data_IF_434541323203
#
_entry.id   IF_434541323203
#
_cell.length_a   1.000
_cell.length_b   1.000
_cell.length_c   1.000
_cell.angle_alpha   90.00
_cell.angle_beta   90.00
_cell.angle_gamma   90.00
#
_symmetry.space_group_name_H-M   'P 1'
#
loop_
_entity.id
_entity.type
_entity.pdbx_description
1 polymer ?
#
# COMPACT_ATOMS: atom_id res chain seq x y z
N UNK A 1 2.70 5.99 -14.45
CA UNK A 1 2.91 6.23 -13.50
C UNK A 1 1.96 5.28 -12.25
N UNK A 2 3.01 4.62 -11.61
CA UNK A 2 2.15 3.71 -10.51
C UNK A 2 1.65 4.53 -9.42
N UNK A 3 0.72 3.70 -8.49
CA UNK A 3 0.43 4.33 -7.22
C UNK A 3 0.41 3.08 -6.43
N UNK A 4 1.21 3.38 -5.29
CA UNK A 4 1.26 2.07 -4.30
C UNK A 4 0.17 2.50 -3.08
N UNK A 5 -0.84 1.31 -3.20
CA UNK A 5 -2.04 2.26 -2.21
C UNK A 5 -1.89 1.36 -1.02
N UNK A 6 -0.80 0.85 -0.35
CA UNK A 6 -0.54 0.38 1.09
C UNK A 6 1.31 0.32 1.21
N UNK A 7 1.58 1.21 2.39
CA UNK A 7 2.82 0.80 2.71
C UNK A 7 3.25 1.25 3.89
N UNK A 8 4.64 0.66 4.78
CA UNK A 8 4.95 1.37 5.96
C UNK A 8 5.94 1.20 6.16
N UNK A 9 6.41 2.81 5.20
CA UNK A 9 8.16 2.99 4.59
C UNK A 9 8.67 3.51 6.10
N UNK A 10 8.58 3.81 7.03
CA UNK A 10 8.90 3.99 8.44
C UNK A 10 10.21 3.02 8.77
N UNK A 11 9.82 1.79 8.55
CA UNK A 11 10.16 0.12 8.71
C UNK A 11 11.54 0.45 7.64
N UNK A 12 11.73 1.18 6.69
CA UNK A 12 12.79 1.15 5.87
C UNK A 12 14.49 1.23 6.64
N UNK A 13 14.40 1.29 8.33
CA UNK A 13 15.40 1.05 9.17
C UNK A 13 15.80 -0.12 9.24
N UNK A 14 14.52 -1.24 8.95
CA UNK A 14 15.10 -2.81 9.44
C UNK A 14 14.99 -3.33 8.31
N UNK A 15 14.78 -3.14 6.96
CA UNK A 15 15.38 -4.13 6.04
C UNK A 15 15.69 -5.10 6.21
N UNK A 16 15.16 -6.05 5.99
CA UNK A 16 15.23 -7.83 6.29
C UNK A 16 15.60 -8.67 7.75
N UNK A 17 15.35 -7.38 8.50
CA UNK A 17 14.93 -7.79 9.92
C UNK A 17 13.91 -8.66 10.26
N UNK A 18 14.49 -9.54 11.68
CA UNK A 18 13.49 -10.56 11.80
C UNK A 18 13.35 -11.99 11.11
N UNK A 19 13.91 -12.09 10.22
CA UNK A 19 13.95 -13.55 9.48
C UNK A 19 13.88 -14.66 10.39
N UNK A 20 12.39 -15.56 10.03
CA UNK A 20 11.73 -16.24 11.13
C UNK A 20 10.86 -16.16 11.94
N UNK A 21 10.82 -14.95 12.11
CA UNK A 21 9.58 -14.55 13.11
C UNK A 21 8.17 -14.79 12.66
N UNK A 22 7.37 -14.85 13.46
CA UNK A 22 5.71 -14.56 12.80
C UNK A 22 5.19 -13.51 13.00
N UNK A 23 4.51 -13.27 11.88
CA UNK A 23 3.80 -11.98 12.03
C UNK A 23 3.38 -11.04 13.40
N UNK A 24 3.08 -11.71 14.38
CA UNK A 24 3.13 -11.19 15.67
C UNK A 24 4.52 -10.56 16.36
N UNK A 25 5.41 -11.11 16.33
CA UNK A 25 6.56 -11.04 16.50
C UNK A 25 7.15 -9.91 15.53
N UNK A 26 7.18 -9.98 14.14
CA UNK A 26 7.88 -9.09 13.48
C UNK A 26 6.92 -7.26 13.82
N UNK A 27 4.96 -7.39 13.04
CA UNK A 27 4.98 -5.98 13.52
C UNK A 27 3.56 -5.75 14.15
N UNK A 28 3.19 -6.42 15.17
CA UNK A 28 1.85 -6.52 15.73
C UNK A 28 2.88 -5.75 16.99
N UNK A 29 1.73 -4.27 17.09
CA UNK A 29 2.08 -3.48 17.85
C UNK A 29 1.17 -3.65 19.54
N UNK A 30 2.05 -3.53 20.56
CA UNK A 30 3.41 -1.97 20.52
C UNK A 30 4.27 -2.76 20.50
N UNK A 31 4.56 -4.12 20.44
CA UNK A 31 6.00 -4.89 21.20
C UNK A 31 6.95 -5.57 19.85
N UNK A 32 6.04 -6.04 18.61
CA UNK A 32 6.90 -6.24 17.88
C UNK A 32 8.14 -5.60 16.81
N UNK A 33 9.54 -6.18 16.58
CA UNK A 33 10.62 -6.17 16.24
C UNK A 33 10.25 -4.86 15.70
N UNK A 34 9.37 -4.60 14.57
CA UNK A 34 9.31 -3.19 13.79
C UNK A 34 9.12 -1.85 14.73
N UNK A 35 8.22 -2.14 16.12
CA UNK A 35 8.23 -0.65 16.65
C UNK A 35 9.13 -0.63 17.50
N UNK A 36 10.05 -1.97 17.93
CA UNK A 36 11.29 -2.03 18.92
C UNK A 36 12.36 -0.88 18.05
N UNK A 37 12.39 -1.56 16.95
CA UNK A 37 13.60 -0.77 16.18
C UNK A 37 13.19 0.63 15.86
N UNK A 38 11.85 0.89 15.01
CA UNK A 38 11.35 1.99 15.19
C UNK A 38 11.70 3.13 16.49
N UNK A 39 11.25 2.65 17.72
CA UNK A 39 11.87 3.51 18.70
C UNK A 39 13.32 3.59 18.80
N UNK A 40 14.23 2.62 19.03
CA UNK A 40 15.17 3.11 18.76
C UNK A 40 16.14 4.08 18.24
N UNK A 41 15.53 3.86 16.88
CA UNK A 41 16.45 4.68 15.49
C UNK A 41 15.93 6.50 16.05
N UNK A 42 16.91 7.01 15.67
CA UNK A 42 16.75 8.37 15.81
C UNK A 42 15.88 9.20 14.51
N UNK A 43 15.42 10.19 14.69
CA UNK A 43 14.68 11.13 13.47
C UNK A 43 15.55 10.76 12.42
N UNK A 44 16.50 11.73 12.42
CA UNK A 44 17.77 11.71 11.22
C UNK A 44 17.99 10.14 10.58
N UNK A 45 18.06 9.20 11.59
CA UNK A 45 17.96 8.00 10.11
C UNK A 45 16.90 7.68 9.96
N UNK A 46 16.31 7.56 10.23
CA UNK A 46 14.47 7.37 10.06
C UNK A 46 13.83 8.13 8.63
N UNK A 47 14.51 9.13 8.44
CA UNK A 47 14.25 10.41 7.89
C UNK A 47 14.87 9.91 6.22
N UNK A 48 16.58 9.64 6.67
CA UNK A 48 17.35 9.47 5.54
C UNK A 48 17.04 7.90 5.29
N UNK A 49 16.23 6.65 6.10
CA UNK A 49 16.04 5.68 5.32
C UNK A 49 14.52 5.74 4.71
N UNK A 50 13.70 6.18 4.58
CA UNK A 50 12.29 6.68 4.24
C UNK A 50 12.27 7.20 2.83
N UNK A 51 13.78 8.57 2.89
CA UNK A 51 14.08 8.90 1.69
C UNK A 51 14.80 8.17 0.84
N UNK A 52 15.35 7.37 1.02
CA UNK A 52 15.95 6.19 -0.19
C UNK A 52 14.73 5.31 -0.55
N UNK A 53 13.99 4.73 0.11
CA UNK A 53 12.63 4.26 -0.59
C UNK A 53 11.74 4.84 -1.31
N UNK A 54 11.54 6.43 -1.38
CA UNK A 54 10.72 7.03 -1.90
C UNK A 54 11.86 7.64 -3.43
N UNK A 55 12.66 7.23 -3.10
CA UNK A 55 14.38 7.77 -4.02
C UNK A 55 14.05 6.37 -5.19
N UNK A 56 13.46 5.20 -4.53
CA UNK A 56 13.41 3.71 -5.22
C UNK A 56 12.46 4.13 -5.56
N UNK A 57 11.38 4.07 -5.18
CA UNK A 57 9.78 4.33 -5.66
C UNK A 57 9.79 5.86 -7.39
N UNK A 58 10.72 6.71 -6.70
CA UNK A 58 10.86 7.81 -7.88
C UNK A 58 11.54 7.10 -9.03
N UNK A 59 12.42 6.57 -9.20
CA UNK A 59 13.41 5.76 -10.21
C UNK A 59 12.41 4.62 -10.80
N UNK A 60 11.51 3.92 -9.78
CA UNK A 60 10.59 2.73 -10.67
C UNK A 60 9.00 3.00 -11.37
N UNK A 61 8.67 4.63 -11.23
CA UNK A 61 7.76 4.57 -11.76
C UNK A 61 6.38 4.83 -10.75
N UNK A 62 7.06 4.87 -9.22
CA UNK A 62 5.56 5.03 -8.69
C UNK A 62 5.26 6.97 -8.55
N UNK A 63 4.27 7.28 -8.31
CA UNK A 63 4.01 8.63 -8.63
C UNK A 63 3.36 8.93 -7.15
N UNK A 64 2.23 7.87 -6.64
CA UNK A 64 1.91 8.61 -5.29
C UNK A 64 2.13 7.18 -4.51
N UNK A 65 1.93 7.32 -3.03
CA UNK A 65 1.91 6.31 -2.17
C UNK A 65 1.19 6.16 -1.07
N UNK A 66 0.31 5.23 -0.50
CA UNK A 66 -0.62 5.84 0.86
C UNK A 66 0.35 5.29 1.94
N UNK A 67 0.75 5.62 2.99
CA UNK A 67 1.55 5.15 3.82
C UNK A 67 0.19 5.35 5.33
N UNK A 68 0.64 4.22 6.23
CA UNK A 68 0.03 3.88 7.54
C UNK A 68 1.12 4.56 8.47
N UNK A 69 1.63 5.88 8.43
CA UNK A 69 2.98 6.07 9.20
C UNK A 69 2.63 6.33 10.80
N UNK A 70 3.52 6.00 11.58
CA UNK A 70 3.87 5.52 13.06
C UNK A 70 4.54 6.70 13.30
N UNK A 71 4.46 7.10 14.62
CA UNK A 71 4.85 7.79 15.33
C UNK A 71 4.14 9.16 15.70
N UNK A 72 2.88 8.82 15.24
CA UNK A 72 1.95 10.35 15.70
C UNK A 72 2.73 11.15 14.78
N UNK A 73 2.43 12.39 15.28
CA UNK A 73 2.06 13.88 14.81
C UNK A 73 3.46 13.83 14.53
N UNK A 74 4.76 13.17 14.72
CA UNK A 74 6.32 13.54 14.40
C UNK A 74 6.85 12.59 13.36
N UNK A 75 5.95 11.36 13.37
CA UNK A 75 5.84 10.69 12.15
C UNK A 75 5.58 11.38 10.55
N UNK A 76 4.56 11.63 10.75
CA UNK A 76 4.06 12.72 9.74
C UNK A 76 4.56 13.35 9.11
N UNK A 77 5.43 14.55 10.21
CA UNK A 77 6.41 15.64 9.80
C UNK A 77 7.70 14.98 9.30
N UNK A 78 8.50 14.09 9.72
CA UNK A 78 9.80 13.17 9.13
C UNK A 78 9.61 12.31 8.10
N UNK A 79 7.99 12.04 7.46
CA UNK A 79 7.82 11.81 6.37
C UNK A 79 7.87 12.62 5.29
N UNK A 80 7.12 13.90 5.44
CA UNK A 80 7.41 14.98 4.51
C UNK A 80 8.42 15.30 4.57
N UNK A 81 9.35 15.61 5.29
CA UNK A 81 10.66 15.71 5.67
C UNK A 81 11.86 14.82 4.44
N UNK A 82 11.37 13.45 4.54
CA UNK A 82 12.12 12.64 4.04
C UNK A 82 11.47 12.69 2.42
N UNK A 83 10.09 13.36 2.20
CA UNK A 83 9.90 13.47 0.75
C UNK A 83 10.31 14.92 0.01
N UNK A 84 10.35 15.80 0.76
CA UNK A 84 11.06 16.93 0.33
C UNK A 84 11.90 17.26 -0.64
N UNK A 85 11.57 17.74 -1.82
CA UNK A 85 12.18 17.93 -3.33
C UNK A 85 11.91 16.71 -3.80
N UNK A 86 11.22 15.62 -3.98
CA UNK A 86 11.08 14.42 -4.67
C UNK A 86 10.26 14.89 -5.15
N UNK A 87 9.69 13.85 -6.31
CA UNK A 87 8.75 13.80 -7.49
C UNK A 87 7.17 12.64 -7.25
N UNK A 88 7.66 12.24 -6.07
CA UNK A 88 6.90 11.08 -5.61
C UNK A 88 5.83 11.86 -4.59
N UNK A 89 4.60 11.44 -4.66
CA UNK A 89 3.70 12.23 -3.20
C UNK A 89 3.19 11.18 -2.62
N UNK A 90 3.60 11.22 -0.76
CA UNK A 90 2.99 10.70 -0.22
C UNK A 90 1.61 11.02 0.58
N UNK A 91 1.02 10.53 0.58
CA UNK A 91 -0.99 9.90 0.69
C UNK A 91 -0.73 9.58 2.09
N UNK A 92 -0.64 10.11 3.10
CA UNK A 92 0.02 10.27 4.54
C UNK A 92 -1.53 9.56 5.76
N UNK A 93 -1.42 8.78 6.17
CA UNK A 93 -2.89 8.44 7.18
C UNK A 93 -1.91 8.11 8.39
N UNK A 94 -1.79 9.16 9.04
CA UNK A 94 -1.69 8.91 10.40
C UNK A 94 -1.73 7.90 11.20
N UNK A 95 -0.96 7.82 12.28
CA UNK A 95 -2.02 6.42 13.51
C UNK A 95 -1.55 6.89 14.81
N UNK A 96 -1.91 6.38 15.55
CA UNK A 96 -2.04 6.41 17.34
C UNK A 96 -2.82 7.17 17.74
N UNK A 97 -3.12 8.68 17.17
CA UNK A 97 -3.59 10.09 17.61
C UNK A 97 -4.78 10.58 16.83
N UNK A 98 -5.47 10.98 17.12
CA UNK A 98 -6.64 12.39 16.41
C UNK A 98 -5.08 13.11 15.26
N UNK A 99 -4.54 13.35 16.40
CA UNK A 99 -3.92 14.78 16.18
C UNK A 99 -3.05 14.24 14.99
N UNK A 100 -2.37 13.01 15.26
CA UNK A 100 -1.95 12.30 13.26
C UNK A 100 -2.25 12.89 12.48
N UNK A 101 -3.79 12.57 12.92
CA UNK A 101 -4.87 12.04 11.15
C UNK A 101 -5.09 13.89 11.01
N UNK A 102 -4.95 14.50 12.02
CA UNK A 102 -5.22 15.91 11.60
C UNK A 102 -4.50 16.54 10.60
N UNK A 103 -2.88 16.53 11.17
CA UNK A 103 -1.46 16.54 10.58
C UNK A 103 -1.02 16.01 9.06
N UNK A 104 -2.44 15.04 8.92
CA UNK A 104 -2.15 14.23 7.86
C UNK A 104 -3.18 14.17 6.54
N UNK A 105 -3.37 13.36 5.80
CA UNK A 105 -4.66 12.88 4.66
C UNK A 105 -5.42 12.48 4.97
N UNK A 106 -5.56 11.68 6.20
CA UNK A 106 -6.12 10.86 6.97
C UNK A 106 -6.08 9.91 8.09
N UNK A 107 -6.97 8.95 8.33
CA UNK A 107 -6.22 7.91 9.74
C UNK A 107 -5.99 6.19 9.25
N UNK A 108 -4.91 5.94 9.62
CA UNK A 108 -4.33 4.60 9.33
C UNK A 108 -4.36 3.67 10.25
N UNK A 109 -5.60 3.16 10.40
CA UNK A 109 -5.98 2.00 11.79
C UNK A 109 -5.49 0.16 11.72
N UNK A 110 -4.66 -0.14 12.68
CA UNK A 110 -3.98 -1.28 12.82
C UNK A 110 -5.05 -2.33 12.30
N UNK A 111 -5.80 -3.15 13.66
CA UNK A 111 -6.40 -3.96 12.94
C UNK A 111 -7.77 -3.76 13.71
N UNK A 112 -8.98 -4.04 13.87
CA UNK A 112 -9.97 -3.81 14.58
C UNK A 112 -10.11 -5.04 16.24
N UNK A 113 -9.47 -5.72 15.97
CA UNK A 113 -8.92 -5.93 17.11
C UNK A 113 -7.48 -5.66 17.95
N UNK A 114 -6.89 -5.21 17.10
CA UNK A 114 -5.70 -4.21 17.88
C UNK A 114 -5.98 -3.20 18.93
N UNK A 115 -7.40 -2.51 19.05
CA UNK A 115 -8.27 -1.16 19.11
C UNK A 115 -9.34 -0.75 18.73
N UNK A 116 -9.69 0.02 19.59
CA UNK A 116 -11.17 1.18 18.99
C UNK A 116 -10.96 2.34 18.66
N UNK A 117 -11.65 2.34 17.60
CA UNK A 117 -11.35 3.25 16.38
C UNK A 117 -12.01 4.15 16.48
N UNK A 118 -13.27 3.72 16.59
CA UNK A 118 -14.65 4.85 16.47
C UNK A 118 -14.56 6.48 16.35
N UNK A 119 -13.68 6.74 17.99
CA UNK A 119 -13.19 7.85 17.91
C UNK A 119 -12.60 8.55 16.70
N UNK A 120 -11.31 8.03 16.09
CA UNK A 120 -10.43 8.32 14.89
C UNK A 120 -11.23 8.37 13.52
N UNK A 121 -12.59 7.41 13.40
CA UNK A 121 -13.73 7.08 12.41
C UNK A 121 -14.40 8.55 12.06
N UNK A 122 -14.96 8.95 13.48
CA UNK A 122 -15.76 9.98 13.98
C UNK A 122 -14.74 11.29 13.05
N UNK A 123 -13.98 11.29 13.78
CA UNK A 123 -12.63 13.03 13.71
C UNK A 123 -12.61 12.51 11.75
N UNK A 124 -12.48 11.35 11.22
CA UNK A 124 -11.73 11.23 10.09
C UNK A 124 -13.26 12.19 9.22
N UNK A 125 -14.62 11.21 9.44
CA UNK A 125 -15.21 11.84 8.77
C UNK A 125 -15.98 12.66 8.97
N UNK A 126 -15.77 13.99 10.09
CA UNK A 126 -16.16 15.26 10.48
C UNK A 126 -15.34 16.54 9.46
N UNK A 127 -13.62 15.54 9.46
CA UNK A 127 -12.77 16.73 8.34
C UNK A 127 -13.22 15.72 6.84
N UNK A 128 -13.59 15.12 6.66
CA UNK A 128 -13.70 14.49 4.80
C UNK A 128 -12.28 13.74 4.39
N UNK A 129 -11.36 13.26 5.63
CA UNK A 129 -10.49 12.61 5.56
C UNK A 129 -10.53 11.69 5.53
N UNK A 130 -9.47 10.39 4.82
CA UNK A 130 -9.49 8.68 5.10
C UNK A 130 -9.54 8.42 6.10
N UNK A 131 -10.26 7.14 5.86
CA UNK A 131 -9.99 6.18 7.37
C UNK A 131 -10.10 4.55 6.53
N UNK A 132 -8.88 4.25 6.72
CA UNK A 132 -8.49 2.89 5.98
C UNK A 132 -8.01 1.77 7.90
N UNK A 133 -8.38 0.56 7.08
CA UNK A 133 -8.14 -0.37 8.31
C UNK A 133 -7.33 -1.81 7.76
N UNK A 134 -6.57 -2.20 8.64
CA UNK A 134 -6.60 -3.34 8.11
C UNK A 134 -7.59 -4.54 8.86
N UNK A 135 -7.74 -5.87 8.07
CA UNK A 135 -8.49 -6.79 8.32
C UNK A 135 -8.43 -7.88 7.45
N UNK A 136 -8.65 -8.90 7.82
CA UNK A 136 -8.49 -10.42 7.50
C UNK A 136 -7.32 -11.17 7.49
N UNK A 137 -6.07 -10.03 7.64
CA UNK A 137 -4.89 -10.19 7.63
C UNK A 137 -4.56 -11.61 8.42
N UNK A 138 -4.99 -12.19 9.73
CA UNK A 138 -4.38 -12.93 10.43
C UNK A 138 -5.55 -13.80 10.39
N UNK A 139 -6.51 -14.02 10.57
CA UNK A 139 -7.79 -14.81 10.49
C UNK A 139 -9.22 -13.66 10.16
N UNK A 140 -10.57 -14.34 10.06
CA UNK A 140 -11.10 -13.57 9.25
C UNK A 140 -12.10 -12.72 10.72
N UNK A 141 -11.72 -12.71 12.07
CA UNK A 141 -12.53 -12.13 12.92
C UNK A 141 -12.49 -11.34 13.58
N UNK A 142 -11.70 -10.34 12.54
CA UNK A 142 -11.14 -8.58 12.38
C UNK A 142 -12.11 -8.08 11.40
N UNK A 143 -12.98 -8.86 10.30
CA UNK A 143 -13.03 -8.38 9.36
C UNK A 143 -14.87 -7.78 9.55
N UNK A 144 -15.66 -8.16 10.43
CA UNK A 144 -17.43 -7.79 10.49
C UNK A 144 -16.66 -6.42 11.58
N UNK A 145 -15.74 -6.72 12.60
CA UNK A 145 -15.82 -5.24 13.43
C UNK A 145 -14.91 -4.17 12.22
N UNK A 146 -14.14 -4.61 11.56
CA UNK A 146 -13.77 -3.18 10.74
C UNK A 146 -14.61 -3.26 10.10
N UNK A 147 -15.68 -3.94 8.88
CA UNK A 147 -16.64 -3.44 7.88
C UNK A 147 -17.75 -2.67 9.16
N UNK A 148 -17.88 -2.89 10.21
CA UNK A 148 -18.35 -1.68 11.36
C UNK A 148 -18.06 -0.78 11.78
N UNK A 149 -17.23 -0.44 11.24
CA UNK A 149 -16.42 1.20 11.86
C UNK A 149 -16.68 2.28 10.42
N UNK A 150 -17.56 1.48 9.11
CA UNK A 150 -17.62 1.99 7.59
C UNK A 150 -16.14 2.69 7.45
N UNK A 151 -15.29 1.71 6.88
CA UNK A 151 -14.15 2.29 6.51
C UNK A 151 -13.73 2.52 5.15
N UNK A 152 -13.38 3.55 4.83
CA UNK A 152 -13.02 4.25 3.41
C UNK A 152 -12.05 2.82 2.57
N UNK A 153 -11.75 2.09 2.57
CA UNK A 153 -10.74 0.79 2.02
C UNK A 153 -10.23 0.12 3.32
N UNK A 154 -10.28 -0.96 2.65
CA UNK A 154 -9.70 -2.03 3.97
C UNK A 154 -8.13 -2.61 3.62
N UNK A 155 -7.25 -3.47 4.09
CA UNK A 155 -5.76 -3.70 3.67
C UNK A 155 -5.75 -5.07 4.20
N UNK A 156 -5.76 -6.03 3.24
CA UNK A 156 -4.84 -7.31 3.19
C UNK A 156 -6.22 -8.29 2.64
N UNK A 157 -7.19 -8.33 3.76
CA UNK A 157 -8.50 -9.31 3.12
C UNK A 157 -7.88 -10.57 2.99
N UNK A 158 -7.25 -11.79 3.57
CA UNK A 158 -6.89 -13.17 3.55
C UNK A 158 -7.50 -14.06 3.45
N UNK A 159 -8.13 -13.81 4.36
CA UNK A 159 -9.20 -14.69 5.21
C UNK A 159 -10.89 -14.41 5.38
N UNK A 160 -11.28 -14.14 3.99
CA UNK A 160 -12.87 -13.66 4.29
C UNK A 160 -13.48 -14.76 4.05
N UNK A 161 -14.47 -14.94 4.46
CA UNK A 161 -15.45 -15.84 4.95
C UNK A 161 -16.62 -15.21 3.30
N UNK A 162 -17.47 -16.14 2.69
CA UNK A 162 -18.19 -15.50 1.91
C UNK A 162 -19.33 -14.43 2.61
N UNK A 163 -19.85 -14.68 3.62
CA UNK A 163 -20.41 -13.08 4.49
C UNK A 163 -19.65 -12.11 4.33
N UNK A 164 -18.22 -12.32 4.72
CA UNK A 164 -17.64 -10.85 4.58
C UNK A 164 -17.60 -10.57 3.25
N UNK A 165 -17.28 -11.59 1.69
CA UNK A 165 -17.04 -10.80 0.66
C UNK A 165 -18.90 -10.36 0.64
N UNK A 166 -19.71 -10.65 0.73
CA UNK A 166 -21.06 -9.87 0.24
C UNK A 166 -21.07 -8.87 1.03
N UNK A 167 -20.67 -8.93 2.01
CA UNK A 167 -21.17 -7.31 2.72
C UNK A 167 -20.03 -6.49 2.30
N UNK A 168 -18.68 -6.54 1.95
CA UNK A 168 -17.66 -5.92 1.00
C UNK A 168 -17.98 -5.18 -0.33
N UNK A 169 -19.60 -6.04 -1.03
CA UNK A 169 -19.52 -5.67 -1.87
C UNK A 169 -21.13 -4.83 -1.83
N UNK A 170 -22.05 -4.77 -1.00
CA UNK A 170 -23.12 -4.64 -0.28
C UNK A 170 -22.83 -2.90 -0.08
N UNK A 171 -21.15 -2.81 0.50
CA UNK A 171 -21.06 -1.67 0.90
C UNK A 171 -19.83 -0.96 0.14
N UNK A 172 -19.66 -1.47 -1.28
CA UNK A 172 -18.32 -1.13 -2.32
C UNK A 172 -17.29 -0.76 -1.69
N UNK A 173 -16.98 -1.15 -0.53
CA UNK A 173 -15.51 -0.76 0.05
C UNK A 173 -14.42 -1.39 -0.60
N UNK A 174 -13.39 -0.67 -1.10
CA UNK A 174 -12.36 -1.00 -1.84
C UNK A 174 -11.28 -1.52 -1.08
N UNK A 175 -10.79 -2.47 -1.56
CA UNK A 175 -9.66 -3.10 -0.83
C UNK A 175 -8.28 -3.23 -1.83
N UNK A 176 -7.39 -3.08 -0.70
CA UNK A 176 -5.68 -3.02 -1.02
C UNK A 176 -4.85 -4.61 -0.49
N UNK A 177 -4.78 -5.01 -1.53
CA UNK A 177 -4.03 -6.59 -1.21
C UNK A 177 -2.62 -6.45 -1.39
N UNK A 178 -1.71 -6.94 -0.15
CA UNK A 178 -0.23 -7.28 -0.62
C UNK A 178 0.15 -8.47 -0.53
N UNK A 179 0.30 -8.95 -1.59
CA UNK A 179 0.32 -10.53 -1.69
C UNK A 179 1.80 -11.06 -1.15
N UNK A 180 2.72 -10.06 -2.09
CA UNK A 180 4.57 -9.90 -1.61
C UNK A 180 4.48 -10.68 0.37
N UNK A 181 4.09 -9.32 1.07
CA UNK A 181 4.24 -9.06 2.15
C UNK A 181 3.18 -10.09 3.20
N UNK A 182 2.25 -10.74 2.68
CA UNK A 182 1.19 -11.66 2.97
C UNK A 182 2.12 -13.41 3.06
N UNK A 183 3.12 -13.19 2.03
CA UNK A 183 4.02 -14.49 1.53
C UNK A 183 5.27 -14.30 2.53
N UNK A 184 5.89 -13.53 2.68
CA UNK A 184 6.84 -13.28 3.63
C UNK A 184 6.32 -13.51 5.02
N UNK A 185 5.37 -13.25 5.64
CA UNK A 185 4.69 -13.59 7.11
C UNK A 185 3.75 -14.92 7.20
N UNK A 186 3.92 -15.55 6.01
CA UNK A 186 3.10 -16.49 6.01
C UNK A 186 1.70 -16.89 6.40
N UNK A 187 1.13 -15.49 6.24
CA UNK A 187 -0.53 -15.53 6.66
C UNK A 187 -1.15 -16.14 5.80
N UNK A 188 -0.64 -16.20 4.42
CA UNK A 188 -1.30 -16.86 2.83
C UNK A 188 -1.43 -16.17 1.89
N UNK A 189 -2.54 -15.96 1.11
CA UNK A 189 -2.73 -15.31 -0.11
C UNK A 189 -4.19 -15.02 -0.64
N UNK A 190 -4.15 -13.60 -0.57
CA UNK A 190 -5.71 -12.89 -0.69
C UNK A 190 -6.67 -13.55 -1.71
N UNK A 191 -7.54 -14.27 -1.89
CA UNK A 191 -8.65 -14.40 -2.77
C UNK A 191 -8.16 -13.11 -4.02
N UNK A 192 -7.25 -13.22 -4.73
CA UNK A 192 -7.76 -11.82 -5.28
C UNK A 192 -8.44 -11.85 -6.41
N UNK A 193 -9.09 -12.81 -7.37
CA UNK A 193 -10.07 -13.23 -8.17
C UNK A 193 -11.11 -13.38 -7.64
N UNK A 194 -12.11 -13.50 -6.53
CA UNK A 194 -13.23 -13.49 -5.99
C UNK A 194 -13.37 -12.11 -5.35
N UNK A 195 -11.87 -11.35 -4.89
CA UNK A 195 -12.46 -9.89 -4.21
C UNK A 195 -12.49 -9.27 -5.82
N UNK A 196 -11.95 -9.27 -6.58
CA UNK A 196 -12.13 -8.51 -7.81
C UNK A 196 -13.37 -8.35 -8.09
N UNK A 197 -13.85 -9.70 -8.24
CA UNK A 197 -15.71 -9.78 -8.96
C UNK A 197 -16.66 -8.81 -7.72
N UNK A 198 -16.10 -8.59 -6.36
CA UNK A 198 -17.33 -7.91 -5.55
C UNK A 198 -16.61 -6.61 -5.32
N UNK A 199 -15.07 -6.12 -5.32
CA UNK A 199 -15.48 -4.39 -4.84
C UNK A 199 -13.89 -3.81 -6.29
N UNK A 200 -13.90 -2.79 -5.55
CA UNK A 200 -12.50 -2.17 -6.23
C UNK A 200 -11.37 -2.42 -5.45
N UNK A 201 -9.93 -3.11 -6.20
CA UNK A 201 -8.73 -3.62 -5.64
C UNK A 201 -7.54 -2.63 -6.08
N UNK A 202 -6.84 -2.82 -5.17
CA UNK A 202 -5.48 -1.84 -5.63
C UNK A 202 -4.33 -2.88 -4.78
N UNK A 203 -3.33 -2.67 -5.67
CA UNK A 203 -2.00 -3.55 -5.03
C UNK A 203 -1.33 -2.25 -4.11
N UNK A 204 -0.68 -2.80 -3.13
CA UNK A 204 0.01 -2.01 -2.08
C UNK A 204 1.81 -3.25 -1.53
N UNK A 205 2.29 -2.62 -1.49
CA UNK A 205 3.45 -2.94 -1.05
C UNK A 205 4.04 -3.38 0.35
N UNK A 206 3.01 -2.78 1.31
CA UNK A 206 2.82 -3.17 2.40
C UNK A 206 4.65 -2.59 3.47
N UNK A 207 4.92 -3.19 4.02
CA UNK A 207 6.05 -3.04 5.44
C UNK A 207 7.81 -3.29 4.09
N UNK A 208 8.23 -2.41 4.07
CA UNK A 208 9.75 -2.07 3.16
C UNK A 208 10.56 -3.05 4.39
N UNK A 209 10.20 -2.84 5.32
CA UNK A 209 11.44 -4.04 6.32
C UNK A 209 11.27 -5.30 5.59
N UNK A 210 10.00 -6.07 5.13
CA UNK A 210 10.11 -6.89 4.59
C UNK A 210 9.90 -7.68 3.04
N UNK A 211 10.13 -6.27 2.48
CA UNK A 211 9.87 -6.25 0.86
C UNK A 211 10.29 -4.75 0.31
N UNK A 212 11.35 -4.46 -0.80
CA UNK A 212 11.19 -3.66 -1.75
C UNK A 212 9.86 -3.01 -2.16
N UNK A 213 9.30 -1.84 -1.85
CA UNK A 213 8.72 -1.03 -2.28
C UNK A 213 8.29 -1.10 -4.00
N UNK A 214 8.14 -1.81 -4.53
CA UNK A 214 8.17 -2.38 -5.96
C UNK A 214 6.85 -2.52 -6.81
N UNK A 215 6.02 -1.77 -7.21
CA UNK A 215 5.22 -2.24 -8.17
C UNK A 215 4.94 -3.02 -9.39
N UNK A 216 6.11 -3.17 -10.17
CA UNK A 216 6.62 -4.15 -10.90
C UNK A 216 6.50 -5.59 -10.01
N UNK A 217 7.09 -5.67 -9.08
CA UNK A 217 7.00 -7.56 -8.63
C UNK A 217 5.44 -7.60 -8.09
N UNK A 218 4.34 -6.56 -7.12
CA UNK A 218 3.90 -6.71 -7.21
C UNK A 218 2.46 -7.28 -7.96
N UNK A 219 2.56 -6.72 -8.89
CA UNK A 219 1.81 -6.65 -10.19
C UNK A 219 2.05 -8.45 -10.67
N UNK A 220 3.51 -8.54 -10.49
CA UNK A 220 4.06 -10.14 -11.06
C UNK A 220 3.73 -10.99 -10.46
N UNK A 221 3.46 -10.43 -9.03
CA UNK A 221 2.63 -12.11 -7.56
C UNK A 221 1.63 -11.93 -7.95
N UNK A 222 0.88 -10.73 -8.05
CA UNK A 222 -0.75 -10.62 -8.31
C UNK A 222 -1.12 -10.94 -9.75
N UNK A 223 -0.39 -11.36 -10.49
CA UNK A 223 -0.82 -12.03 -11.82
C UNK A 223 -0.59 -13.46 -11.82
N UNK A 224 0.44 -13.89 -10.72
CA UNK A 224 1.23 -15.29 -11.07
C UNK A 224 0.04 -15.87 -9.67
N UNK A 225 -0.86 -15.26 -9.10
CA UNK A 225 -1.16 -15.72 -7.46
C UNK A 225 -2.84 -15.41 -8.05
N UNK A 226 -3.47 -15.37 -9.00
CA UNK A 226 -4.70 -15.16 -9.19
C UNK A 226 -5.09 -15.23 -10.88
N UNK A 227 -6.11 -15.41 -11.26
CA UNK A 227 -6.54 -16.08 -12.77
C UNK A 227 -7.20 -14.22 -12.77
N UNK A 228 -6.54 -13.39 -12.46
CA UNK A 228 -7.16 -11.82 -12.98
C UNK A 228 -6.93 -11.05 -14.36
N UNK A 229 -7.14 -10.67 -15.33
CA UNK A 229 -6.46 -10.30 -16.20
C UNK A 229 -5.22 -8.93 -16.53
N UNK A 230 -4.14 -9.15 -16.91
CA UNK A 230 -3.10 -7.91 -16.82
C UNK A 230 -4.10 -6.28 -16.77
N UNK A 231 -4.92 -6.39 -18.02
CA UNK A 231 -5.04 -5.19 -17.49
C UNK A 231 -5.83 -4.63 -16.13
N UNK A 232 -6.38 -5.26 -15.00
CA UNK A 232 -7.19 -5.52 -14.04
C UNK A 232 -5.66 -5.01 -12.87
N UNK A 233 -4.97 -6.08 -13.62
CA UNK A 233 -3.71 -5.97 -12.05
C UNK A 233 -3.07 -4.70 -12.56
N UNK A 234 -2.94 -3.80 -13.43
CA UNK A 234 -2.77 -2.98 -14.02
C UNK A 234 -3.25 -1.65 -13.26
N UNK A 235 -4.91 -2.11 -13.56
CA UNK A 235 -5.30 -0.69 -12.66
C UNK A 235 -5.12 -0.89 -11.81
N UNK A 236 -5.04 -1.78 -10.93
CA UNK A 236 -5.04 -2.45 -9.42
C UNK A 236 -3.77 -1.32 -8.81
N UNK A 237 -2.32 -1.45 -9.74
CA UNK A 237 -1.29 -0.48 -9.38
C UNK A 237 -1.42 0.55 -9.87
N UNK A 238 -2.46 1.32 -10.69
CA UNK A 238 -2.54 2.71 -11.16
C UNK A 238 -3.76 3.29 -10.65
N UNK A 239 -4.61 3.03 -11.68
CA UNK A 239 -6.09 3.69 -11.43
C UNK A 239 -6.79 3.86 -9.96
N UNK A 240 -6.68 2.20 -9.59
CA UNK A 240 -7.69 2.11 -8.23
C UNK A 240 -7.08 2.50 -7.36
N UNK A 241 -6.10 2.59 -6.91
CA UNK A 241 -4.81 3.30 -5.88
C UNK A 241 -5.34 4.52 -6.17
N UNK A 242 -5.22 5.34 -6.94
CA UNK A 242 -5.49 6.82 -7.01
C UNK A 242 -6.74 7.22 -6.99
N UNK A 243 -7.95 6.27 -6.88
CA UNK A 243 -9.29 6.54 -7.08
C UNK A 243 -9.44 6.55 -5.21
N UNK A 244 -9.09 5.32 -4.23
CA UNK A 244 -9.11 5.14 -3.37
C UNK A 244 -8.37 6.34 -2.74
N UNK A 245 -7.74 7.26 -3.07
CA UNK A 245 -7.09 8.30 -2.34
C UNK A 245 -7.44 9.46 -3.25
N UNK A 246 -8.47 9.94 -4.28
CA UNK A 246 -9.26 10.85 -4.56
C UNK A 246 -8.16 11.77 -5.39
N UNK A 247 -6.58 10.74 -5.86
CA UNK A 247 -5.00 11.46 -6.63
C UNK A 247 -6.19 11.55 -7.69
N UNK A 248 -5.22 12.94 -8.98
CA UNK A 248 -5.38 13.19 -9.93
C UNK A 248 -4.39 12.77 -11.01
N UNK A 249 -4.00 11.57 -10.75
CA UNK A 249 -3.07 10.76 -11.81
C UNK A 249 -3.71 9.01 -11.61
N UNK A 250 -2.81 8.30 -12.19
CA UNK A 250 -2.93 6.94 -12.10
C UNK A 250 -3.62 6.35 -13.55
N UNK A 251 -4.10 7.11 -14.52
CA UNK A 251 -4.66 6.82 -15.82
C UNK A 251 -3.68 8.33 -16.78
N UNK A 252 -3.77 8.05 -17.88
CA UNK A 252 -3.64 9.10 -19.01
C UNK A 252 -4.57 9.73 -19.56
N UNK A 253 -5.32 10.67 -19.56
CA UNK A 253 -6.37 11.34 -20.01
C UNK A 253 -6.09 12.37 -19.76
N UNK A 254 -6.70 13.54 -20.72
CA UNK A 254 -6.82 14.95 -21.14
C UNK A 254 -7.37 15.88 -19.76
N UNK A 255 -6.35 16.79 -19.22
CA UNK A 255 -7.18 17.13 -18.23
C UNK A 255 -6.66 16.52 -16.78
N UNK A 256 -5.61 15.33 -16.23
CA UNK A 256 -5.12 15.03 -15.47
C UNK A 256 -3.66 15.20 -15.04
N UNK A 257 -2.97 14.80 -14.09
CA UNK A 257 -1.63 15.15 -13.60
C UNK A 257 -0.90 14.12 -14.86
N UNK A 258 0.07 14.45 -15.67
CA UNK A 258 1.15 13.94 -16.54
C UNK A 258 2.29 13.19 -16.30
N UNK A 259 1.39 12.50 -14.70
CA UNK A 259 2.64 11.61 -13.99
C UNK A 259 2.86 9.99 -15.22
N UNK A 260 3.94 10.20 -15.60
CA UNK A 260 3.88 8.77 -16.76
C UNK A 260 5.53 8.07 -15.99
N UNK A 261 5.16 6.82 -16.27
CA UNK A 261 6.25 5.68 -16.63
C UNK A 261 6.39 5.57 -18.07
N UNK A 262 7.88 5.43 -18.51
CA UNK A 262 7.85 5.21 -19.98
C UNK A 262 9.08 4.05 -20.16
N UNK A 263 8.72 2.84 -20.43
CA UNK A 263 9.52 1.76 -20.46
C UNK A 263 10.22 1.54 -22.13
N UNK A 264 11.24 1.13 -22.38
CA UNK A 264 12.44 0.78 -22.90
C UNK A 264 11.51 -0.57 -23.65
N UNK A 265 10.65 -0.74 -24.45
CA UNK A 265 10.23 -1.70 -25.79
C UNK A 265 11.40 -2.37 -26.40
N UNK A 266 12.26 -1.74 -26.30
CA UNK A 266 13.40 -2.87 -27.20
C UNK A 266 14.93 -2.84 -26.45
N UNK A 267 14.21 -2.92 -25.09
CA UNK A 267 15.39 -3.81 -23.81
C UNK A 267 15.30 -4.86 -24.53
N UNK A 268 16.60 -5.61 -23.73
CA UNK A 268 16.81 -7.26 -23.71
C UNK A 268 15.42 -8.15 -23.34
N UNK A 269 14.66 -7.26 -22.31
CA UNK A 269 14.15 -8.28 -21.87
C UNK A 269 12.27 -7.70 -22.46
N UNK A 270 11.93 -6.74 -22.80
CA UNK A 270 10.72 -6.38 -23.54
C UNK A 270 10.50 -6.98 -25.04
N UNK A 271 12.11 -6.79 -25.75
CA UNK A 271 12.10 -6.90 -27.30
C UNK A 271 11.30 -7.96 -27.66
N UNK A 272 10.22 -7.83 -28.78
CA UNK A 272 9.73 -9.01 -29.07
C UNK A 272 8.07 -9.23 -28.27
N UNK A 273 7.76 -8.76 -27.79
CA UNK A 273 6.73 -9.35 -26.69
C UNK A 273 5.45 -9.17 -27.38
N UNK A 274 4.23 -10.05 -27.42
CA UNK A 274 3.56 -9.70 -28.22
C UNK A 274 2.25 -8.98 -27.80
N UNK A 275 1.93 -9.05 -26.30
CA UNK A 275 0.91 -8.58 -25.39
C UNK A 275 2.00 -7.67 -24.83
N UNK A 276 1.61 -6.00 -25.34
CA UNK A 276 2.21 -5.10 -24.46
C UNK A 276 1.94 -4.72 -22.36
N UNK A 277 0.86 -5.43 -22.36
CA UNK A 277 -0.21 -4.96 -21.31
C UNK A 277 0.83 -6.22 -20.35
N UNK A 278 0.42 -7.24 -21.20
CA UNK A 278 0.98 -8.71 -19.89
C UNK A 278 2.44 -8.39 -19.91
N UNK A 279 3.41 -7.68 -20.76
CA UNK A 279 4.80 -7.36 -20.43
C UNK A 279 5.01 -6.73 -19.44
N UNK A 280 4.43 -5.70 -19.44
CA UNK A 280 4.06 -4.74 -18.24
C UNK A 280 4.17 -5.57 -16.79
N UNK A 281 2.71 -6.04 -16.65
CA UNK A 281 2.64 -6.59 -15.42
C UNK A 281 3.52 -7.55 -15.04
N UNK A 282 4.05 -8.55 -15.90
CA UNK A 282 4.44 -9.76 -16.02
C UNK A 282 6.08 -9.94 -16.04
N UNK A 283 6.64 -9.06 -16.79
CA UNK A 283 7.75 -9.08 -17.11
C UNK A 283 8.69 -8.08 -16.62
N UNK A 284 7.90 -6.67 -17.29
CA UNK A 284 8.92 -5.66 -16.90
C UNK A 284 9.28 -5.14 -15.50
N UNK A 285 10.77 -4.37 -15.10
CA UNK A 285 11.29 -4.35 -14.60
C UNK A 285 12.09 -2.82 -14.42
N UNK A 286 12.60 -2.70 -13.43
CA UNK A 286 13.50 -1.51 -13.36
C UNK A 286 14.59 -1.26 -13.96
N UNK A 287 15.03 -2.55 -14.71
CA UNK A 287 15.73 -2.48 -15.73
C UNK A 287 15.33 -2.54 -17.25
N UNK A 288 14.30 -2.10 -17.65
CA UNK A 288 13.58 -1.32 -18.50
C UNK A 288 12.76 -0.05 -18.40
N UNK A 289 13.28 0.81 -17.75
CA UNK A 289 12.61 1.51 -17.23
C UNK A 289 13.92 2.69 -18.21
N UNK A 290 13.26 3.32 -18.95
CA UNK A 290 13.52 4.71 -19.89
C UNK A 290 13.69 5.73 -19.32
N UNK A 291 12.59 6.31 -18.57
CA UNK A 291 11.95 7.71 -18.15
C UNK A 291 11.07 7.69 -16.95
N UNK A 292 10.74 8.41 -16.05
CA UNK A 292 10.43 8.96 -15.16
C UNK A 292 9.76 10.15 -14.88
N UNK A 293 8.74 10.77 -15.33
CA UNK A 293 8.11 11.86 -15.27
C UNK A 293 6.98 12.05 -14.06
N UNK A 294 7.33 12.82 -13.14
CA UNK A 294 6.38 13.04 -11.85
C UNK A 294 6.19 14.45 -11.56
#
# INVERSE_FOLDING_TARGET
AFVNAHTHIGDSIAKEAGGGLSLDELVAPPDGLKHQLLRAASREEKVRAMRRSIQFMETTGTASFLEFREGGVEGVYALREAAEGLGVEPFILGRETVEAMEAAEGFGASGARDGEFSRERTATAEEGKLFGIHAGERDSSDINPALDLDPDFLVHMVHPEPLHLDRLADKAVPVVVCPRSNLVTNVGVPPIADLAERTTLALGTDNVMLNSPSMFREMEFAAKLADVSAHEVLRMATYNGARIAGLDCGVIEEGRAGKLLVLDGDSDNLAGVQDVVRAVVRRAGVGDVADVIL
#
